data_IF_204341394948
#
_entry.id   IF_204341394948
#
_cell.length_a   1.000
_cell.length_b   1.000
_cell.length_c   1.000
_cell.angle_alpha   90.00
_cell.angle_beta   90.00
_cell.angle_gamma   90.00
#
_symmetry.space_group_name_H-M   'P 1'
#
loop_
_entity.id
_entity.type
_entity.pdbx_description
1 polymer ?
#
# COMPACT_ATOMS: atom_id res chain seq x y z
N UNK A 1 -36.18 -6.90 13.19
CA UNK A 1 -35.34 -6.85 11.74
C UNK A 1 -33.95 -5.76 12.43
N UNK A 2 -33.23 -6.10 11.90
CA UNK A 2 -31.97 -5.25 12.47
C UNK A 2 -31.81 -4.33 11.09
N UNK A 3 -31.66 -2.83 11.67
CA UNK A 3 -32.27 -2.17 10.42
C UNK A 3 -30.76 -0.96 10.87
N UNK A 4 -29.60 -1.00 10.12
CA UNK A 4 -28.57 -0.30 10.22
C UNK A 4 -28.57 1.25 8.80
N UNK A 5 -29.19 2.36 9.86
CA UNK A 5 -29.22 4.06 9.17
C UNK A 5 -27.88 4.39 9.29
N UNK A 6 -27.73 4.80 7.33
CA UNK A 6 -26.64 5.39 7.14
C UNK A 6 -26.62 6.94 7.71
N UNK A 7 -25.38 7.46 8.23
CA UNK A 7 -24.83 8.52 8.96
C UNK A 7 -24.19 9.47 8.06
N UNK A 8 -23.58 9.43 6.82
CA UNK A 8 -23.05 10.58 6.21
C UNK A 8 -23.33 10.04 5.08
N UNK A 9 -23.30 10.92 3.70
CA UNK A 9 -23.61 11.30 2.60
C UNK A 9 -22.17 11.50 1.66
N UNK A 10 -21.39 11.98 2.34
CA UNK A 10 -20.02 12.03 1.77
C UNK A 10 -19.45 10.59 1.87
N UNK A 11 -19.38 10.14 0.71
CA UNK A 11 -18.25 9.16 0.51
C UNK A 11 -16.93 9.13 0.51
N UNK A 12 -16.43 8.35 1.28
CA UNK A 12 -14.72 8.42 1.42
C UNK A 12 -13.98 8.19 0.23
N UNK A 13 -12.64 9.04 0.35
CA UNK A 13 -12.13 8.63 -1.47
C UNK A 13 -12.02 7.35 -1.99
N UNK A 14 -12.18 7.07 -3.30
CA UNK A 14 -12.06 6.14 -3.50
C UNK A 14 -10.06 6.04 -3.93
N UNK A 15 -9.67 4.71 -3.87
CA UNK A 15 -8.96 4.22 -4.22
C UNK A 15 -8.18 4.55 -5.20
N UNK A 16 -6.88 4.54 -6.17
CA UNK A 16 -6.83 4.58 -7.06
C UNK A 16 -5.36 3.68 -7.46
N UNK A 17 -5.49 2.78 -8.74
CA UNK A 17 -4.62 2.06 -9.26
C UNK A 17 -2.90 2.97 -9.26
N UNK A 18 -1.95 2.67 -8.60
CA UNK A 18 -0.65 2.98 -9.16
C UNK A 18 -0.14 2.21 -9.59
N UNK A 19 1.24 2.37 -10.75
CA UNK A 19 2.47 1.17 -10.68
C UNK A 19 3.05 0.66 -9.51
N UNK A 20 3.50 -0.64 -10.14
CA UNK A 20 4.93 -0.90 -8.51
C UNK A 20 5.79 -0.43 -8.17
N UNK A 21 5.65 -0.11 -6.82
CA UNK A 21 6.94 0.41 -6.34
C UNK A 21 7.82 -0.81 -6.58
N UNK A 22 9.20 -0.32 -6.87
CA UNK A 22 10.37 -0.89 -7.13
C UNK A 22 10.78 -1.85 -6.00
N UNK A 23 11.06 -1.45 -4.86
CA UNK A 23 10.83 -2.47 -3.74
C UNK A 23 9.98 -3.76 -3.02
N UNK A 24 8.78 -3.51 -4.12
CA UNK A 24 7.54 -4.58 -3.88
C UNK A 24 7.90 -5.63 -5.29
N UNK A 25 8.75 -5.76 -5.49
CA UNK A 25 9.04 -6.71 -6.84
C UNK A 25 9.93 -7.78 -6.83
N UNK A 26 9.08 -9.15 -7.67
CA UNK A 26 10.08 -10.22 -6.95
C UNK A 26 10.05 -10.48 -8.69
N UNK A 27 10.94 -11.86 -8.84
CA UNK A 27 11.49 -12.09 -10.18
C UNK A 27 9.97 -12.36 -11.17
N UNK A 28 9.29 -13.18 -10.74
CA UNK A 28 8.13 -13.61 -10.78
C UNK A 28 7.10 -12.17 -11.82
N UNK A 29 7.00 -11.12 -10.79
CA UNK A 29 6.52 -9.96 -11.42
C UNK A 29 7.11 -9.30 -12.02
N UNK A 30 8.60 -9.44 -11.71
CA UNK A 30 9.71 -8.30 -13.00
C UNK A 30 8.80 -9.02 -14.29
N UNK A 31 9.08 -10.53 -14.31
CA UNK A 31 9.26 -11.57 -15.50
C UNK A 31 7.67 -11.18 -16.03
N UNK A 32 6.57 -11.06 -15.56
CA UNK A 32 5.23 -10.79 -16.48
C UNK A 32 5.23 -9.79 -16.98
N UNK A 33 5.93 -8.42 -16.18
CA UNK A 33 5.51 -6.91 -16.42
C UNK A 33 6.24 -6.97 -17.60
N UNK A 34 7.48 -7.57 -17.85
CA UNK A 34 8.49 -7.58 -19.12
C UNK A 34 7.69 -8.33 -20.12
N UNK A 35 7.33 -9.29 -19.93
CA UNK A 35 6.04 -9.90 -21.05
C UNK A 35 5.28 -8.75 -21.36
N UNK A 36 4.60 -7.79 -20.41
CA UNK A 36 3.36 -7.35 -20.90
C UNK A 36 3.46 -6.11 -21.48
N UNK A 37 4.62 -5.28 -20.82
CA UNK A 37 5.36 -4.29 -21.33
C UNK A 37 5.19 -4.10 -22.87
N UNK A 38 5.03 -2.63 -23.43
CA UNK A 38 5.37 -2.28 -24.29
C UNK A 38 6.85 -1.66 -25.22
N UNK A 39 7.40 -1.43 -24.00
CA UNK A 39 8.84 -0.93 -24.08
C UNK A 39 9.45 -1.48 -24.29
N UNK A 40 10.46 -1.49 -25.30
CA UNK A 40 11.65 -2.26 -26.14
C UNK A 40 12.83 -2.01 -25.34
N UNK A 41 13.46 -1.04 -24.51
CA UNK A 41 14.56 -0.71 -23.52
C UNK A 41 14.24 -0.97 -22.39
N UNK A 42 15.39 -1.59 -21.92
CA UNK A 42 15.22 -1.53 -20.22
C UNK A 42 15.26 -0.83 -19.15
N UNK A 43 15.96 0.77 -19.69
CA UNK A 43 15.88 1.79 -18.91
C UNK A 43 14.24 2.18 -19.46
N UNK A 44 13.93 2.12 -20.34
CA UNK A 44 12.70 3.02 -20.58
C UNK A 44 11.51 2.28 -19.87
N UNK A 45 11.88 0.62 -20.10
CA UNK A 45 10.67 0.15 -18.97
C UNK A 45 10.66 0.22 -17.52
N UNK A 46 11.80 0.30 -17.01
CA UNK A 46 12.13 0.70 -15.18
C UNK A 46 11.92 2.07 -15.18
N UNK A 47 11.57 2.75 -16.25
CA UNK A 47 10.87 4.36 -15.64
C UNK A 47 9.66 4.42 -15.97
N UNK A 48 9.12 3.69 -16.78
CA UNK A 48 7.28 3.40 -17.12
C UNK A 48 6.68 2.86 -16.62
N UNK A 49 7.10 1.16 -16.32
CA UNK A 49 6.17 0.36 -15.16
C UNK A 49 6.45 0.64 -13.80
N UNK A 50 7.15 1.38 -13.31
CA UNK A 50 7.45 1.37 -11.76
C UNK A 50 7.62 2.70 -11.24
N UNK A 51 6.31 2.90 -10.52
CA UNK A 51 6.86 4.26 -9.78
C UNK A 51 8.09 4.65 -8.80
N UNK A 52 8.24 5.62 -8.81
CA UNK A 52 9.46 6.23 -8.10
C UNK A 52 10.87 5.94 -8.94
N UNK A 53 10.70 5.52 -9.78
CA UNK A 53 11.85 5.44 -10.95
C UNK A 53 12.35 6.33 -11.49
N UNK A 54 12.79 7.25 -11.63
CA UNK A 54 13.52 8.61 -12.93
C UNK A 54 14.41 7.61 -13.08
N UNK A 55 14.76 8.45 -14.37
CA UNK A 55 15.78 8.31 -15.53
C UNK A 55 17.18 7.80 -15.21
N UNK A 56 17.69 9.22 -14.44
CA UNK A 56 18.73 8.96 -13.91
C UNK A 56 19.57 7.68 -12.28
N UNK A 57 17.99 7.18 -11.83
CA UNK A 57 18.13 6.56 -11.27
C UNK A 57 18.05 4.94 -11.81
N UNK A 58 17.09 4.74 -12.76
CA UNK A 58 17.51 3.79 -13.78
C UNK A 58 18.45 3.91 -14.54
N UNK A 59 19.07 4.40 -14.91
CA UNK A 59 20.67 4.33 -15.35
C UNK A 59 21.80 4.43 -14.05
N UNK A 60 21.34 4.28 -13.22
CA UNK A 60 22.31 4.18 -11.79
C UNK A 60 22.17 2.56 -11.63
N UNK A 61 20.73 1.78 -11.42
CA UNK A 61 20.64 0.95 -11.24
C UNK A 61 21.09 -0.40 -12.70
N UNK A 62 21.18 -0.13 -13.86
CA UNK A 62 21.47 -0.59 -14.84
C UNK A 62 22.91 -0.73 -14.49
N UNK A 63 23.79 0.43 -14.22
CA UNK A 63 24.93 0.33 -13.92
C UNK A 63 25.45 -0.58 -13.16
N UNK A 64 25.00 -0.99 -11.94
CA UNK A 64 25.43 -1.50 -10.88
C UNK A 64 25.26 -3.33 -11.44
N UNK A 65 23.79 -3.46 -12.09
CA UNK A 65 23.78 -4.68 -12.35
C UNK A 65 24.73 -5.09 -14.01
N UNK A 66 25.43 -4.13 -14.27
CA UNK A 66 26.44 -3.97 -15.64
C UNK A 66 25.92 -4.23 -16.72
N UNK A 67 24.25 -3.88 -16.75
CA UNK A 67 23.98 -3.91 -18.58
C UNK A 67 24.18 -2.29 -19.14
N UNK A 68 24.29 -2.58 -20.23
CA UNK A 68 24.66 -1.27 -20.97
C UNK A 68 23.04 -0.66 -21.04
N UNK A 69 22.56 0.76 -21.16
CA UNK A 69 21.57 1.16 -21.64
C UNK A 69 20.83 1.03 -22.75
N UNK A 70 21.06 0.49 -23.81
CA UNK A 70 20.59 0.31 -24.70
C UNK A 70 20.21 -1.14 -24.90
N UNK A 71 20.12 -2.04 -23.63
CA UNK A 71 20.12 -3.61 -23.47
C UNK A 71 18.31 -3.48 -23.52
N UNK A 72 17.79 -4.60 -24.79
CA UNK A 72 16.64 -5.03 -24.90
C UNK A 72 15.98 -5.35 -23.34
N UNK A 73 14.71 -5.36 -23.34
CA UNK A 73 13.81 -5.97 -22.06
C UNK A 73 13.81 -7.67 -22.38
N UNK A 74 13.68 -8.06 -23.86
CA UNK A 74 13.86 -8.82 -24.42
C UNK A 74 14.85 -10.06 -24.36
N UNK A 75 15.98 -9.35 -24.07
CA UNK A 75 17.31 -9.94 -23.93
C UNK A 75 18.09 -10.28 -22.84
N UNK A 76 17.42 -9.70 -21.55
CA UNK A 76 17.68 -10.48 -20.34
C UNK A 76 17.71 -11.63 -19.84
N UNK A 77 18.69 -12.49 -19.81
CA UNK A 77 18.43 -13.45 -19.60
C UNK A 77 17.90 -13.63 -18.00
N UNK A 78 17.67 -14.81 -17.38
CA UNK A 78 16.92 -15.23 -16.19
C UNK A 78 17.59 -14.35 -15.47
N UNK A 79 19.32 -14.60 -15.34
CA UNK A 79 20.68 -14.52 -14.07
C UNK A 79 20.12 -12.79 -14.23
N UNK A 80 20.24 -11.89 -15.28
CA UNK A 80 20.28 -10.37 -15.21
C UNK A 80 18.92 -10.43 -14.37
N UNK A 81 17.59 -11.16 -14.44
CA UNK A 81 16.20 -10.35 -13.97
C UNK A 81 16.28 -10.76 -12.57
N UNK A 82 16.58 -12.01 -12.04
CA UNK A 82 17.38 -12.48 -10.91
C UNK A 82 18.09 -10.84 -10.06
N UNK A 83 19.42 -11.35 -10.59
CA UNK A 83 20.57 -9.47 -9.92
C UNK A 83 19.31 -8.48 -10.02
N UNK A 84 18.96 -7.98 -10.80
CA UNK A 84 17.85 -6.95 -11.16
C UNK A 84 16.62 -6.72 -10.00
N UNK A 85 15.91 -7.82 -9.90
CA UNK A 85 14.93 -7.72 -8.35
C UNK A 85 15.56 -8.02 -7.34
N UNK A 86 16.68 -8.32 -7.27
CA UNK A 86 17.02 -8.67 -5.48
C UNK A 86 17.30 -6.85 -5.87
N UNK A 87 18.44 -6.39 -6.49
CA UNK A 87 19.12 -5.02 -6.38
C UNK A 87 17.61 -3.95 -6.05
N UNK A 88 16.50 -3.95 -6.50
CA UNK A 88 15.67 -3.12 -6.29
C UNK A 88 15.05 -3.71 -5.12
N UNK A 89 15.24 -4.79 -4.16
CA UNK A 89 14.70 -5.07 -3.14
C UNK A 89 16.02 -4.14 -2.15
N UNK A 90 17.14 -4.04 -2.63
CA UNK A 90 18.01 -3.58 -1.44
C UNK A 90 18.46 -2.08 -2.06
N UNK A 91 17.81 -1.41 -2.85
CA UNK A 91 17.86 -0.17 -3.05
C UNK A 91 16.81 0.74 -2.08
N UNK A 92 17.53 1.83 -1.58
CA UNK A 92 15.87 2.86 -0.90
C UNK A 92 15.36 3.87 -1.97
N UNK A 93 14.26 3.78 -2.48
CA UNK A 93 13.51 4.53 -3.42
C UNK A 93 12.51 5.60 -2.09
N UNK A 94 12.00 6.58 -3.41
CA UNK A 94 11.43 7.30 -2.88
C UNK A 94 9.48 7.05 -2.57
N UNK A 95 9.30 7.11 -1.42
CA UNK A 95 7.75 6.74 -0.73
C UNK A 95 6.51 7.01 -2.13
N UNK A 96 6.06 5.55 -2.14
CA UNK A 96 4.98 5.54 -3.23
C UNK A 96 3.58 6.73 -3.09
N UNK A 97 2.98 7.64 -3.75
CA UNK A 97 2.20 8.52 -3.25
C UNK A 97 1.02 7.25 -2.27
N UNK A 98 0.67 8.36 -1.17
CA UNK A 98 -0.37 7.55 0.02
C UNK A 98 -1.56 8.07 -1.00
N UNK A 99 -1.76 9.00 -1.63
CA UNK A 99 -2.91 9.05 -2.16
C UNK A 99 -3.63 8.16 -3.08
N UNK A 100 -2.99 6.91 -3.30
CA UNK A 100 -3.55 6.42 -4.17
C UNK A 100 -4.84 5.36 -2.97
N UNK A 101 -4.75 5.80 -1.65
CA UNK A 101 -5.29 4.40 -0.02
C UNK A 101 -5.99 5.53 0.03
N UNK A 102 -7.53 4.61 0.25
CA UNK A 102 -8.57 5.31 0.57
C UNK A 102 -8.55 4.51 2.35
N UNK A 103 -8.41 5.86 3.19
CA UNK A 103 -8.57 5.79 4.69
C UNK A 103 -10.10 5.70 4.81
N UNK A 104 -10.42 5.67 6.18
CA UNK A 104 -11.67 5.51 7.07
C UNK A 104 -11.99 7.38 6.91
N UNK A 105 -10.83 7.88 7.75
CA UNK A 105 -10.87 9.03 8.24
C UNK A 105 -11.23 9.29 9.56
N UNK A 106 -10.30 9.71 10.26
CA UNK A 106 -10.52 10.13 11.75
C UNK A 106 -11.77 10.42 12.31
N UNK A 107 -12.79 11.35 11.40
CA UNK A 107 -14.02 11.92 11.53
C UNK A 107 -15.05 10.63 11.41
N UNK A 108 -14.93 10.09 10.44
CA UNK A 108 -15.91 9.14 10.55
C UNK A 108 -15.89 7.89 11.48
N UNK A 109 -14.76 7.41 11.69
CA UNK A 109 -14.57 6.39 12.62
C UNK A 109 -14.84 6.95 13.66
N UNK A 110 -14.90 8.35 14.17
CA UNK A 110 -15.06 8.74 15.84
C UNK A 110 -16.87 8.75 15.62
N UNK A 111 -17.68 9.08 14.43
CA UNK A 111 -18.75 8.92 13.93
C UNK A 111 -19.51 7.57 13.94
N UNK A 112 -18.76 6.55 13.77
CA UNK A 112 -18.84 5.10 13.84
C UNK A 112 -19.07 4.61 15.04
N UNK A 113 -18.03 4.86 16.02
CA UNK A 113 -17.90 4.08 17.45
C UNK A 113 -18.82 5.27 18.29
N UNK A 114 -19.32 6.02 18.13
CA UNK A 114 -20.22 7.26 18.83
C UNK A 114 -21.32 6.20 18.37
N UNK A 115 -22.09 5.96 17.39
CA UNK A 115 -23.00 5.20 16.57
C UNK A 115 -23.40 3.72 17.63
N UNK A 116 -22.35 2.64 17.30
CA UNK A 116 -22.46 2.06 17.56
C UNK A 116 -21.95 1.07 18.99
N UNK A 117 -21.50 2.29 20.26
CA UNK A 117 -21.05 1.65 21.13
C UNK A 117 -21.30 2.72 21.88
N UNK A 118 -21.69 3.68 21.95
CA UNK A 118 -22.22 4.67 22.69
C UNK A 118 -21.24 5.34 23.77
N UNK A 119 -20.10 5.52 23.64
CA UNK A 119 -18.86 5.43 24.71
C UNK A 119 -19.23 6.76 25.66
N UNK A 120 -18.64 6.87 26.80
CA UNK A 120 -18.41 8.43 27.58
C UNK A 120 -17.42 9.52 26.69
N UNK A 121 -16.31 8.72 26.01
CA UNK A 121 -15.02 9.34 25.31
C UNK A 121 -14.65 8.46 24.19
N UNK A 122 -13.95 9.10 23.23
CA UNK A 122 -13.65 8.54 22.66
C UNK A 122 -12.26 9.51 21.31
N UNK A 123 -11.29 8.83 21.12
CA UNK A 123 -10.18 9.65 20.23
C UNK A 123 -9.79 9.00 19.48
N UNK A 124 -9.80 9.46 18.24
CA UNK A 124 -9.52 8.59 16.89
C UNK A 124 -7.95 9.35 16.17
N UNK A 125 -7.36 8.52 16.10
CA UNK A 125 -5.84 8.60 15.06
C UNK A 125 -5.87 8.46 13.39
N UNK A 126 -5.44 8.81 12.54
CA UNK A 126 -4.73 8.34 11.44
C UNK A 126 -2.87 8.93 11.47
N UNK A 127 -2.55 7.64 11.08
CA UNK A 127 -1.16 8.51 10.97
C UNK A 127 -1.48 8.76 9.29
N UNK A 128 0.08 9.44 8.99
CA UNK A 128 0.62 10.32 8.11
C UNK A 128 0.93 9.19 6.81
N UNK A 129 1.02 7.95 6.84
CA UNK A 129 1.25 6.77 5.97
C UNK A 129 2.57 6.68 5.78
N UNK A 130 3.09 5.25 5.48
CA UNK A 130 4.35 4.78 5.67
C UNK A 130 4.28 3.90 4.24
N UNK A 131 5.88 3.73 3.89
CA UNK A 131 5.53 2.11 2.92
C UNK A 131 6.35 1.21 3.38
N UNK A 132 5.54 0.44 3.65
CA UNK A 132 6.12 -1.47 3.95
C UNK A 132 6.02 -1.97 2.81
N UNK A 133 7.82 -2.46 2.64
CA UNK A 133 7.73 -3.49 1.52
C UNK A 133 7.16 -3.07 0.01
N UNK A 134 7.50 -1.79 0.15
CA UNK A 134 7.11 -0.94 -1.29
C UNK A 134 5.67 -0.74 -1.17
N UNK A 135 4.78 -1.02 -0.70
CA UNK A 135 3.25 -0.81 -0.14
C UNK A 135 2.72 0.04 0.49
N UNK A 136 2.26 1.18 -0.07
CA UNK A 136 1.91 2.26 0.55
C UNK A 136 0.73 2.00 1.65
N UNK A 137 1.12 2.15 3.07
CA UNK A 137 0.04 1.48 4.07
C UNK A 137 -0.32 3.22 5.20
N UNK A 138 -1.74 3.06 5.49
CA UNK A 138 -2.10 3.53 6.94
C UNK A 138 -2.35 3.15 7.72
N UNK A 139 -2.10 3.26 8.73
CA UNK A 139 -2.91 2.74 10.05
C UNK A 139 -3.67 3.87 10.71
N UNK A 140 -4.33 3.24 10.88
CA UNK A 140 -5.72 4.13 11.84
C UNK A 140 -6.63 3.67 13.32
N UNK A 141 -6.43 4.43 14.38
CA UNK A 141 -6.71 3.83 15.51
C UNK A 141 -7.56 4.38 16.35
N UNK A 142 -8.80 3.73 16.96
CA UNK A 142 -10.07 4.28 17.62
C UNK A 142 -9.72 4.08 19.31
N UNK A 143 -9.32 4.99 20.21
CA UNK A 143 -10.18 4.01 21.37
C UNK A 143 -11.31 4.77 21.78
N UNK A 144 -11.96 4.00 22.86
CA UNK A 144 -13.37 4.71 23.60
C UNK A 144 -13.35 4.14 24.94
N UNK A 145 -14.19 4.60 25.58
CA UNK A 145 -13.95 4.39 27.17
C UNK A 145 -15.76 4.65 27.46
N UNK A 146 -16.11 3.56 28.53
CA UNK A 146 -17.31 3.02 28.97
C UNK A 146 -18.12 2.74 27.39
N UNK A 147 -19.33 3.28 27.64
CA UNK A 147 -20.30 2.36 26.63
C UNK A 147 -21.45 1.49 27.44
N UNK A 148 -22.76 1.72 26.96
CA UNK A 148 -23.85 0.85 27.45
C UNK A 148 -23.68 -0.75 27.72
N UNK A 149 -22.84 -1.28 26.48
CA UNK A 149 -22.68 -2.63 26.54
C UNK A 149 -21.00 -3.17 26.48
N UNK A 150 -20.73 -2.37 27.25
CA UNK A 150 -18.98 -2.35 27.68
C UNK A 150 -18.64 -3.72 28.72
N UNK A 151 -18.29 -4.72 28.08
CA UNK A 151 -18.00 -5.84 28.75
C UNK A 151 -16.50 -5.40 29.47
N UNK A 152 -16.05 -5.89 30.93
CA UNK A 152 -15.08 -5.63 31.41
C UNK A 152 -14.13 -5.96 30.67
N UNK A 153 -12.21 -5.45 30.71
CA UNK A 153 -11.21 -5.36 29.83
C UNK A 153 -11.37 -4.55 29.15
N UNK A 154 -9.99 -4.94 28.01
CA UNK A 154 -10.04 -4.58 26.61
C UNK A 154 -10.98 -5.27 25.04
N UNK A 155 -11.95 -5.19 24.96
CA UNK A 155 -12.41 -4.98 23.68
C UNK A 155 -11.56 -4.61 22.46
N UNK A 156 -10.81 -5.77 21.51
CA UNK A 156 -10.00 -5.06 20.46
C UNK A 156 -11.22 -5.70 18.72
N UNK A 157 -11.13 -4.60 18.07
CA UNK A 157 -12.07 -4.90 16.85
C UNK A 157 -10.92 -4.68 16.21
N UNK A 158 -10.33 -5.42 15.19
CA UNK A 158 -9.04 -5.61 13.96
C UNK A 158 -9.83 -5.19 12.19
N UNK A 159 -9.76 -4.52 11.88
CA UNK A 159 -10.07 -4.06 10.68
C UNK A 159 -8.71 -4.33 9.50
N UNK A 160 -8.48 -4.89 8.17
CA UNK A 160 -7.70 -4.67 7.12
C UNK A 160 -8.44 -4.43 5.60
N UNK A 161 -8.00 -2.99 5.14
CA UNK A 161 -8.52 -2.92 3.49
C UNK A 161 -10.45 -2.82 4.07
N UNK A 162 -10.64 -1.89 5.22
CA UNK A 162 -12.50 -1.83 5.54
C UNK A 162 -12.57 -2.88 5.80
N UNK A 163 -12.11 -4.30 6.24
CA UNK A 163 -13.08 -5.38 6.29
C UNK A 163 -13.00 -5.83 7.87
N UNK A 164 -13.46 -6.22 8.38
CA UNK A 164 -13.41 -6.46 9.87
C UNK A 164 -12.74 -8.10 10.03
N UNK A 165 -12.13 -8.03 10.81
CA UNK A 165 -11.45 -9.56 11.07
C UNK A 165 -12.11 -9.62 12.60
N UNK A 166 -12.77 -11.05 12.27
CA UNK A 166 -13.25 -11.59 13.04
C UNK A 166 -13.25 -12.94 13.96
N UNK A 167 -11.97 -13.39 13.30
CA UNK A 167 -11.38 -14.85 14.09
C UNK A 167 -9.47 -14.58 14.23
N UNK A 168 -9.28 -15.28 15.14
CA UNK A 168 -7.65 -14.92 15.32
C UNK A 168 -7.44 -13.67 16.70
N UNK A 169 -8.46 -13.91 17.20
CA UNK A 169 -8.08 -12.39 18.32
C UNK A 169 -6.96 -12.73 19.62
N UNK A 170 -6.29 -14.09 19.62
CA UNK A 170 -5.37 -14.31 20.63
C UNK A 170 -6.15 -15.20 21.87
#
# INVERSE_FOLDING_TARGET
VLEYARRSDEMPRVPTTIKHHPASVHVELLSSLMTESKEKLLAKFLTKEFSCVSATLAAKLLKEVRLPMDTEVKALDHKAIVQLAHLMKEVQFDDPPMECLGPVGEYNMRLGIIKELSPDMVATHQDAGCTHEGHPTIVEAGVCLGGKDAKPGVTVYRFANRIPLLFEGG
#
